data_IF_142685137211
#
_entry.id   IF_142685137211
#
_cell.length_a   1.000
_cell.length_b   1.000
_cell.length_c   1.000
_cell.angle_alpha   90.00
_cell.angle_beta   90.00
_cell.angle_gamma   90.00
#
_symmetry.space_group_name_H-M   'P 1'
#
loop_
_entity.id
_entity.type
_entity.pdbx_description
1 polymer ?
#
# COMPACT_ATOMS: atom_id res chain seq x y z
N UNK A 1 42.57 60.94 17.02
CA UNK A 1 42.19 59.67 17.08
C UNK A 1 42.39 59.38 17.93
N UNK A 2 41.63 58.22 18.37
CA UNK A 2 41.43 57.05 19.56
C UNK A 2 40.95 57.71 20.87
N UNK A 3 39.70 57.09 21.04
CA UNK A 3 38.95 56.85 22.41
C UNK A 3 38.35 55.83 22.19
N UNK A 4 39.12 54.62 22.36
CA UNK A 4 38.48 53.31 22.70
C UNK A 4 37.98 53.29 24.49
N UNK A 5 36.52 53.94 24.79
CA UNK A 5 36.07 53.88 26.20
C UNK A 5 35.92 52.29 26.47
N UNK A 6 36.89 51.72 27.19
CA UNK A 6 36.63 50.81 27.88
C UNK A 6 35.11 50.04 28.63
N UNK A 7 34.56 49.19 27.82
CA UNK A 7 32.99 48.51 27.96
C UNK A 7 33.49 48.03 29.50
N UNK A 8 32.62 48.55 30.53
CA UNK A 8 32.59 47.95 31.94
C UNK A 8 31.89 46.44 32.36
N UNK A 9 32.49 45.34 33.11
CA UNK A 9 31.40 44.51 32.86
C UNK A 9 29.83 44.43 33.30
N UNK A 10 28.66 44.86 32.14
CA UNK A 10 27.55 44.65 33.35
C UNK A 10 27.30 43.38 33.81
N UNK A 11 27.25 43.87 35.46
CA UNK A 11 26.93 42.94 36.35
C UNK A 11 25.53 42.28 36.18
N UNK A 12 25.13 41.64 35.80
CA UNK A 12 23.34 41.05 35.40
C UNK A 12 22.92 39.72 36.39
N UNK A 13 22.59 40.53 37.54
CA UNK A 13 22.28 39.41 38.64
C UNK A 13 21.28 38.45 38.49
N UNK A 14 20.44 38.44 37.01
CA UNK A 14 20.12 37.26 36.86
C UNK A 14 21.19 36.27 35.86
N UNK A 15 21.98 36.21 35.75
CA UNK A 15 22.58 35.43 34.94
C UNK A 15 23.11 34.08 35.09
N UNK A 16 23.87 34.19 36.79
CA UNK A 16 23.23 32.91 36.90
C UNK A 16 21.93 31.50 36.95
N UNK A 17 20.79 32.75 36.88
CA UNK A 17 19.68 31.86 36.67
C UNK A 17 19.01 32.03 35.02
N UNK A 18 19.40 32.71 34.44
CA UNK A 18 19.29 32.76 33.15
C UNK A 18 20.58 31.35 32.73
N UNK A 19 21.65 30.85 32.54
CA UNK A 19 22.21 29.82 33.07
C UNK A 19 21.79 28.43 33.50
N UNK A 20 21.13 28.52 34.58
CA UNK A 20 20.21 27.44 34.70
C UNK A 20 19.29 26.94 33.86
N UNK A 21 18.37 28.34 33.62
CA UNK A 21 17.08 28.01 32.67
C UNK A 21 17.55 26.82 31.46
N UNK A 22 18.69 27.80 30.57
CA UNK A 22 19.49 27.46 29.70
C UNK A 22 19.85 26.01 29.65
N UNK A 23 20.44 25.43 31.14
CA UNK A 23 21.13 24.44 31.15
C UNK A 23 19.63 23.53 31.34
N UNK A 24 19.26 23.76 31.95
CA UNK A 24 17.62 22.88 32.20
C UNK A 24 16.83 22.69 30.90
N UNK A 25 16.63 23.69 30.39
CA UNK A 25 16.48 23.62 29.22
C UNK A 25 17.14 22.72 27.72
N UNK A 26 18.13 22.60 27.59
CA UNK A 26 19.24 21.99 26.67
C UNK A 26 18.75 20.25 27.23
N UNK A 27 18.68 20.20 28.88
CA UNK A 27 18.80 19.34 29.36
C UNK A 27 17.74 18.06 29.00
N UNK A 28 16.09 19.10 29.00
CA UNK A 28 14.74 18.80 28.19
C UNK A 28 14.64 18.55 27.02
N UNK A 29 15.38 19.20 26.31
CA UNK A 29 15.28 18.91 24.82
C UNK A 29 16.11 18.10 24.24
N UNK A 30 17.41 17.36 24.93
CA UNK A 30 18.29 15.93 24.49
C UNK A 30 17.32 15.14 25.40
N UNK A 31 16.33 15.18 26.44
CA UNK A 31 15.99 14.01 27.22
C UNK A 31 14.62 13.93 25.67
N UNK A 32 14.33 14.90 25.23
CA UNK A 32 13.02 14.77 24.24
C UNK A 32 13.30 14.01 23.28
N UNK A 33 14.53 14.68 22.48
CA UNK A 33 15.45 14.19 21.40
C UNK A 33 15.36 12.87 21.16
N UNK A 34 16.09 11.82 22.63
CA UNK A 34 16.80 10.85 23.15
C UNK A 34 15.11 9.98 23.13
N UNK A 35 14.05 10.82 23.81
CA UNK A 35 13.02 9.85 23.49
C UNK A 35 12.29 9.52 22.39
N UNK A 36 12.30 10.66 21.11
CA UNK A 36 11.46 11.05 19.92
C UNK A 36 12.55 10.04 18.99
N UNK A 37 13.60 9.61 19.06
CA UNK A 37 14.94 8.94 18.60
C UNK A 37 14.61 7.19 19.09
N UNK A 38 14.29 7.22 19.62
CA UNK A 38 14.10 5.75 20.51
C UNK A 38 12.96 5.06 19.79
N UNK A 39 13.69 3.47 19.29
CA UNK A 39 12.89 2.22 18.38
C UNK A 39 11.16 2.48 19.59
N UNK A 40 11.24 2.23 20.31
CA UNK A 40 10.07 1.81 21.22
C UNK A 40 8.65 3.85 20.95
N UNK A 41 9.52 4.82 20.80
CA UNK A 41 8.62 5.74 20.14
C UNK A 41 8.36 5.43 18.68
N UNK A 42 9.23 5.29 17.85
CA UNK A 42 8.45 5.10 16.39
C UNK A 42 7.61 3.87 16.22
N UNK A 43 7.62 2.58 17.11
CA UNK A 43 6.66 1.87 17.39
C UNK A 43 5.69 1.98 17.91
N UNK A 44 5.58 2.48 19.13
CA UNK A 44 4.36 3.17 19.46
C UNK A 44 3.36 3.78 19.01
N UNK A 45 4.05 5.03 17.97
CA UNK A 45 3.38 6.32 17.05
C UNK A 45 2.99 5.10 15.92
N UNK A 46 3.72 4.29 15.18
CA UNK A 46 3.19 3.03 14.37
C UNK A 46 1.86 2.53 14.59
N UNK A 47 1.85 1.99 15.81
CA UNK A 47 0.67 1.30 16.45
C UNK A 47 -0.13 1.92 16.71
N UNK A 48 -0.46 3.59 16.92
CA UNK A 48 -0.99 4.49 17.27
C UNK A 48 -1.91 4.80 16.06
N UNK A 49 -1.10 5.21 15.11
CA UNK A 49 -0.87 5.46 13.40
C UNK A 49 -2.10 4.11 13.04
N UNK A 50 -1.41 2.77 13.19
CA UNK A 50 -2.60 1.87 12.80
C UNK A 50 -3.81 1.92 13.69
N UNK A 51 -4.18 2.13 15.04
CA UNK A 51 -5.10 1.56 15.72
C UNK A 51 -6.32 3.04 14.75
N UNK A 52 -5.42 4.12 14.61
CA UNK A 52 -6.46 5.00 14.22
C UNK A 52 -6.89 4.95 12.74
N UNK A 53 -6.07 4.59 11.74
CA UNK A 53 -6.46 4.12 10.56
C UNK A 53 -7.87 2.97 10.76
N UNK A 54 -7.28 1.84 11.48
CA UNK A 54 -8.62 1.09 11.75
C UNK A 54 -9.48 1.31 11.73
N UNK A 55 -9.64 2.22 13.06
CA UNK A 55 -10.62 2.64 13.97
C UNK A 55 -11.80 3.73 12.92
N UNK A 56 -10.83 4.24 11.67
CA UNK A 56 -11.32 5.02 10.77
C UNK A 56 -11.55 4.43 9.20
N UNK A 57 -11.28 3.27 9.28
CA UNK A 57 -12.31 2.42 8.24
C UNK A 57 -13.66 1.91 8.34
N UNK A 58 -14.20 2.13 8.83
CA UNK A 58 -15.67 1.59 8.92
C UNK A 58 -16.71 3.19 8.15
N UNK A 59 -15.81 4.28 8.95
CA UNK A 59 -16.14 5.72 8.18
C UNK A 59 -15.80 5.56 6.74
N UNK A 60 -14.23 5.18 6.33
CA UNK A 60 -14.28 4.92 4.99
C UNK A 60 -14.91 4.75 3.95
N UNK A 61 -15.28 2.93 4.59
CA UNK A 61 -16.00 2.13 4.18
C UNK A 61 -17.48 2.99 3.63
N UNK A 62 -18.24 3.36 4.63
CA UNK A 62 -19.03 4.09 4.49
C UNK A 62 -19.29 5.10 3.42
N UNK A 63 -18.70 5.80 3.25
CA UNK A 63 -17.89 6.68 2.43
C UNK A 63 -17.85 6.23 0.77
N UNK A 64 -17.28 5.16 0.63
CA UNK A 64 -17.05 4.45 -0.51
C UNK A 64 -18.46 3.87 -0.57
N UNK A 65 -19.12 3.43 0.02
CA UNK A 65 -21.05 2.13 -0.18
C UNK A 65 -21.44 3.44 -0.71
N UNK A 66 -21.37 5.08 -0.12
CA UNK A 66 -22.39 6.28 -0.21
C UNK A 66 -22.44 6.69 -1.80
N UNK A 67 -20.63 6.54 -2.41
CA UNK A 67 -20.12 7.01 -3.75
C UNK A 67 -20.85 6.07 -4.66
N UNK A 68 -20.35 4.42 -4.13
CA UNK A 68 -21.21 3.71 -4.80
C UNK A 68 -22.31 3.19 -5.48
N UNK A 69 -23.45 4.02 -4.43
CA UNK A 69 -24.49 3.99 -5.07
C UNK A 69 -25.15 5.20 -5.59
N UNK A 70 -24.10 6.34 -5.10
CA UNK A 70 -23.97 7.95 -6.59
C UNK A 70 -24.05 7.53 -7.53
N UNK A 71 -22.92 6.87 -8.14
CA UNK A 71 -22.31 6.27 -9.15
C UNK A 71 -23.33 4.99 -9.77
N UNK A 72 -23.76 4.34 -9.10
CA UNK A 72 -24.72 3.97 -9.91
C UNK A 72 -25.70 4.62 -10.16
N UNK A 73 -26.59 5.22 -8.89
CA UNK A 73 -27.81 6.38 -9.92
C UNK A 73 -27.30 6.96 -10.86
N UNK A 74 -26.22 7.89 -11.40
CA UNK A 74 -25.53 8.28 -12.39
C UNK A 74 -25.41 7.25 -13.48
N UNK A 75 -25.51 5.82 -13.49
CA UNK A 75 -25.01 4.90 -14.34
C UNK A 75 -23.99 4.84 -14.89
N UNK A 76 -23.04 5.06 -13.76
CA UNK A 76 -21.56 5.56 -13.99
C UNK A 76 -21.10 4.00 -13.33
N UNK A 77 -20.21 3.47 -14.16
CA UNK A 77 -19.60 2.23 -13.24
C UNK A 77 -18.74 1.99 -12.12
N UNK A 78 -19.17 1.35 -11.32
CA UNK A 78 -18.43 1.12 -9.61
C UNK A 78 -16.90 0.69 -10.02
N UNK A 79 -16.29 0.85 -8.89
CA UNK A 79 -14.94 -0.05 -9.23
C UNK A 79 -14.79 -1.36 -8.69
N UNK A 80 -15.79 -1.69 -7.61
CA UNK A 80 -16.25 -3.09 -7.20
C UNK A 80 -17.00 -4.02 -8.65
N UNK A 81 -17.42 -3.25 -10.01
CA UNK A 81 -18.04 -3.81 -10.90
C UNK A 81 -17.14 -4.11 -11.88
N UNK A 82 -16.08 -2.93 -11.67
CA UNK A 82 -14.77 -3.30 -12.83
C UNK A 82 -14.21 -4.04 -12.43
N UNK A 83 -13.50 -4.42 -11.01
CA UNK A 83 -12.74 -5.11 -10.65
C UNK A 83 -13.69 -7.12 -10.73
N UNK A 84 -15.07 -6.89 -10.54
CA UNK A 84 -15.63 -8.32 -10.43
C UNK A 84 -15.58 -8.68 -12.18
N UNK A 85 -15.90 -7.44 -13.16
CA UNK A 85 -15.73 -7.77 -14.59
C UNK A 85 -14.05 -8.46 -15.03
N UNK A 86 -12.96 -8.04 -14.44
CA UNK A 86 -11.99 -7.83 -15.13
C UNK A 86 -11.95 -9.63 -14.41
N UNK A 87 -11.90 -10.25 -13.09
CA UNK A 87 -12.07 -11.77 -12.21
C UNK A 87 -12.73 -12.61 -13.52
N UNK A 88 -14.09 -12.02 -13.92
CA UNK A 88 -14.71 -13.03 -14.82
C UNK A 88 -13.88 -12.97 -15.78
N UNK A 89 -13.81 -11.78 -16.58
CA UNK A 89 -12.56 -11.95 -17.89
C UNK A 89 -11.54 -12.95 -18.06
N UNK A 90 -10.64 -12.36 -17.09
CA UNK A 90 -9.25 -13.63 -16.95
C UNK A 90 -10.36 -15.14 -16.34
N UNK A 91 -10.78 -14.87 -15.79
CA UNK A 91 -11.62 -16.66 -15.49
C UNK A 91 -12.51 -16.88 -17.23
N UNK A 92 -12.94 -16.43 -18.25
CA UNK A 92 -13.43 -16.29 -19.43
C UNK A 92 -11.72 -16.64 -20.24
N UNK A 93 -11.26 -16.50 -20.16
CA UNK A 93 -9.72 -16.40 -20.87
C UNK A 93 -9.43 -17.62 -20.55
N UNK A 94 -9.21 -18.19 -19.09
CA UNK A 94 -8.40 -19.38 -18.79
C UNK A 94 -8.98 -20.73 -19.38
N UNK A 95 -10.54 -20.09 -19.14
CA UNK A 95 -11.62 -21.51 -19.84
C UNK A 95 -11.46 -21.36 -21.25
N UNK A 96 -10.96 -20.76 -22.01
CA UNK A 96 -11.19 -20.89 -23.33
C UNK A 96 -9.65 -21.19 -23.86
N UNK A 97 -8.55 -20.53 -22.68
CA UNK A 97 -7.09 -21.47 -23.14
C UNK A 97 -7.75 -23.05 -23.07
N UNK A 98 -8.45 -23.70 -22.08
CA UNK A 98 -8.65 -25.22 -22.14
C UNK A 98 -9.39 -26.02 -22.87
N UNK A 99 -10.05 -24.91 -23.62
CA UNK A 99 -10.67 -25.34 -24.40
C UNK A 99 -10.52 -25.54 -26.52
N UNK A 100 -9.27 -24.58 -26.10
CA UNK A 100 -8.40 -24.55 -27.51
C UNK A 100 -7.51 -25.72 -26.90
N UNK A 101 -7.11 -25.96 -26.12
CA UNK A 101 -6.66 -27.05 -25.56
C UNK A 101 -7.09 -28.63 -25.65
N UNK A 102 -8.04 -28.42 -25.47
CA UNK A 102 -9.11 -29.73 -25.62
C UNK A 102 -9.30 -30.19 -27.04
N UNK A 103 -9.52 -28.78 -27.75
CA UNK A 103 -9.60 -29.08 -29.40
C UNK A 103 -8.85 -29.25 -30.11
N UNK A 104 -7.86 -28.95 -30.00
CA UNK A 104 -6.10 -29.37 -30.33
C UNK A 104 -6.23 -31.17 -29.70
N UNK A 105 -5.92 -31.44 -28.64
CA UNK A 105 -6.15 -33.12 -28.58
C UNK A 105 -6.91 -33.89 -29.25
N UNK A 106 -8.52 -33.64 -29.23
CA UNK A 106 -9.77 -33.82 -30.24
C UNK A 106 -8.77 -34.17 -31.47
N UNK A 107 -8.16 -33.13 -32.60
CA UNK A 107 -7.74 -33.32 -33.50
C UNK A 107 -6.98 -34.21 -33.71
N UNK A 108 -5.86 -34.56 -32.59
CA UNK A 108 -5.00 -35.27 -32.40
C UNK A 108 -5.52 -36.61 -33.17
N UNK A 109 -6.21 -36.94 -31.73
CA UNK A 109 -7.13 -38.10 -31.29
C UNK A 109 -7.20 -38.18 -32.97
N UNK A 110 -8.41 -37.62 -33.32
CA UNK A 110 -8.83 -38.02 -35.00
C UNK A 110 -7.94 -38.22 -36.19
N UNK A 111 -7.16 -37.40 -36.14
CA UNK A 111 -5.58 -37.99 -36.78
C UNK A 111 -5.15 -39.74 -36.59
N UNK A 112 -4.94 -39.59 -35.38
CA UNK A 112 -4.28 -40.70 -34.92
C UNK A 112 -5.57 -42.02 -35.73
N UNK A 113 -6.63 -42.10 -35.55
CA UNK A 113 -8.12 -42.73 -35.76
C UNK A 113 -7.44 -42.91 -37.63
N UNK A 114 -7.50 -41.82 -37.52
CA UNK A 114 -7.30 -41.92 -39.58
C UNK A 114 -6.56 -43.00 -40.25
N UNK A 115 -5.19 -42.09 -39.43
CA UNK A 115 -3.86 -43.10 -40.15
C UNK A 115 -4.69 -44.76 -39.19
N UNK A 116 -4.59 -44.71 -38.30
CA UNK A 116 -5.14 -46.35 -38.14
C UNK A 116 -5.81 -46.86 -38.74
N UNK A 117 -7.14 -46.43 -39.76
CA UNK A 117 -8.34 -47.22 -40.33
C UNK A 117 -7.20 -47.21 -41.63
N UNK A 118 -5.87 -46.56 -42.05
CA UNK A 118 -5.39 -46.05 -43.25
C UNK A 118 -4.57 -47.75 -43.29
N UNK A 119 -3.69 -48.08 -42.27
CA UNK A 119 -2.98 -48.95 -41.84
C UNK A 119 -3.57 -50.43 -42.00
N UNK A 120 -4.89 -50.09 -41.27
CA UNK A 120 -5.54 -51.62 -41.42
C UNK A 120 -6.22 -51.87 -42.50
N UNK A 121 -6.36 -51.34 -43.12
CA UNK A 121 -7.25 -51.34 -44.93
C UNK A 121 -6.52 -51.50 -45.52
N UNK A 122 -4.95 -51.52 -45.36
CA UNK A 122 -4.12 -51.94 -46.24
C UNK A 122 -3.45 -53.80 -46.08
N UNK A 123 -4.16 -53.60 -44.73
CA UNK A 123 -3.34 -54.85 -44.45
C UNK A 123 -4.23 -56.40 -44.78
N UNK A 124 -5.79 -55.84 -45.53
CA UNK A 124 -6.43 -56.92 -45.96
C UNK A 124 -6.61 -56.74 -47.44
N UNK A 125 -5.66 -56.31 -48.08
CA UNK A 125 -5.66 -56.47 -49.54
C UNK A 125 -4.47 -57.01 -50.43
#
# INVERSE_FOLDING_TARGET
MSEQKPEKPEFDPFAPWKQFQETSMKAWAKMMSEAVASEDFAKSMGQYLDSYLEASAPMRRQIEDAMEKYLQQMNMPTRNEVISLAERLTSLEMRVDDLDAKTDEILDRLKAIQTALEKGTTKQA
#
